data_IF_137757044264
#
_entry.id   IF_137757044264
#
_cell.length_a   1.000
_cell.length_b   1.000
_cell.length_c   1.000
_cell.angle_alpha   90.00
_cell.angle_beta   90.00
_cell.angle_gamma   90.00
#
_symmetry.space_group_name_H-M   'P 1'
#
loop_
_entity.id
_entity.type
_entity.pdbx_description
1 polymer ?
#
# COMPACT_ATOMS: atom_id res chain seq x y z
N UNK A 1 -1.74 -7.95 -17.88
CA UNK A 1 -2.81 -6.93 -17.07
C UNK A 1 -1.36 -6.21 -16.45
N UNK A 2 -0.93 -5.27 -16.90
CA UNK A 2 0.25 -4.46 -16.06
C UNK A 2 -0.48 -4.05 -14.54
N UNK A 3 -1.11 -3.73 -14.32
CA UNK A 3 -1.68 -2.92 -12.89
C UNK A 3 -1.21 -4.20 -11.80
N UNK A 4 -1.59 -5.88 -12.35
CA UNK A 4 -1.28 -6.68 -11.62
C UNK A 4 0.17 -7.13 -11.21
N UNK A 5 0.99 -6.98 -12.17
CA UNK A 5 2.28 -7.13 -12.23
C UNK A 5 3.17 -6.07 -11.55
N UNK A 6 2.43 -4.86 -11.40
CA UNK A 6 2.61 -3.62 -10.62
C UNK A 6 2.23 -4.02 -8.99
N UNK A 7 0.90 -4.47 -8.68
CA UNK A 7 0.88 -4.83 -7.15
C UNK A 7 1.98 -6.00 -6.98
N UNK A 8 2.55 -7.21 -7.83
CA UNK A 8 2.93 -8.16 -7.53
C UNK A 8 4.29 -7.45 -6.96
N UNK A 9 5.13 -6.43 -8.13
CA UNK A 9 6.20 -5.56 -8.01
C UNK A 9 6.70 -5.07 -6.60
N UNK A 10 5.59 -4.15 -6.18
CA UNK A 10 5.50 -3.69 -5.08
C UNK A 10 5.26 -4.08 -3.74
N UNK A 11 4.56 -5.77 -4.03
CA UNK A 11 4.57 -6.43 -2.63
C UNK A 11 5.55 -7.36 -2.32
N UNK A 12 6.02 -7.87 -3.64
CA UNK A 12 7.35 -8.53 -3.51
C UNK A 12 8.51 -7.13 -2.50
N UNK A 13 8.64 -6.14 -3.09
CA UNK A 13 10.22 -5.05 -2.96
C UNK A 13 9.22 -4.63 -1.07
N UNK A 14 8.42 -4.72 -0.82
CA UNK A 14 7.87 -4.55 0.50
C UNK A 14 8.02 -5.60 1.31
N UNK A 15 8.14 -7.03 0.51
CA UNK A 15 7.88 -8.13 2.03
C UNK A 15 9.71 -8.31 1.50
N UNK A 16 10.41 -7.88 0.72
CA UNK A 16 12.12 -8.23 1.09
C UNK A 16 12.80 -7.33 1.73
N UNK A 17 12.09 -5.27 1.95
CA UNK A 17 12.20 -4.98 2.81
C UNK A 17 12.05 -4.83 4.19
N UNK A 18 10.55 -5.59 4.42
CA UNK A 18 10.56 -6.04 5.95
C UNK A 18 11.81 -7.20 6.25
N UNK A 19 12.18 -8.01 5.49
CA UNK A 19 13.13 -8.94 5.96
C UNK A 19 14.36 -8.10 6.30
N UNK A 20 14.70 -7.69 5.82
CA UNK A 20 16.12 -6.43 5.53
C UNK A 20 15.97 -5.28 6.87
N UNK A 21 14.64 -5.18 7.40
CA UNK A 21 13.98 -4.08 8.37
C UNK A 21 14.20 -3.18 8.63
N UNK A 22 14.60 -2.70 6.84
CA UNK A 22 14.54 -1.54 6.30
C UNK A 22 14.13 -0.99 4.85
N UNK A 23 13.38 -0.15 4.70
CA UNK A 23 12.94 0.28 3.14
C UNK A 23 13.94 1.51 2.98
N UNK A 24 14.32 1.32 1.75
CA UNK A 24 15.13 2.55 0.88
C UNK A 24 14.17 3.70 0.56
N UNK A 25 15.31 4.41 0.78
CA UNK A 25 15.08 5.69 0.33
C UNK A 25 15.27 6.49 -0.99
N UNK A 26 14.92 7.35 -2.35
CA UNK A 26 15.48 7.71 -2.96
C UNK A 26 16.84 8.60 -3.20
N UNK A 27 17.15 8.58 -2.15
CA UNK A 27 18.74 9.50 -1.56
C UNK A 27 19.75 8.27 -1.51
N UNK A 28 19.45 6.74 -1.39
CA UNK A 28 20.15 5.96 -0.84
C UNK A 28 20.06 5.65 0.54
N UNK A 29 19.61 6.37 1.38
CA UNK A 29 19.28 5.81 2.67
C UNK A 29 18.33 4.97 3.40
N UNK A 30 18.53 4.65 4.44
CA UNK A 30 17.46 3.79 4.90
C UNK A 30 16.44 4.38 5.78
N UNK A 31 15.28 4.14 6.00
CA UNK A 31 14.39 4.09 6.64
C UNK A 31 13.76 2.55 7.34
N UNK A 32 14.61 2.63 8.73
CA UNK A 32 14.68 1.80 9.73
C UNK A 32 12.81 1.11 9.78
N UNK A 33 12.48 -0.16 9.52
CA UNK A 33 11.31 -0.29 10.01
C UNK A 33 11.85 -1.30 11.02
N UNK A 34 11.99 -1.01 11.93
CA UNK A 34 12.26 -2.10 13.23
C UNK A 34 11.14 -1.34 14.32
N UNK A 35 10.72 -2.30 15.61
CA UNK A 35 10.68 -2.51 16.69
C UNK A 35 9.26 -1.66 16.88
N UNK A 36 8.98 -0.76 17.95
CA UNK A 36 7.82 -0.07 18.34
C UNK A 36 6.93 0.93 17.30
N UNK A 37 7.94 1.50 16.57
CA UNK A 37 7.46 2.79 15.26
C UNK A 37 7.69 1.61 14.09
N UNK A 38 8.21 0.71 13.95
CA UNK A 38 8.85 0.04 12.41
C UNK A 38 6.86 -0.17 11.72
N UNK A 39 6.36 -0.61 12.56
CA UNK A 39 4.60 -0.77 12.14
C UNK A 39 4.56 0.50 11.80
N UNK A 40 4.53 1.57 12.32
CA UNK A 40 4.02 2.82 11.99
C UNK A 40 4.22 3.57 10.81
N UNK A 41 6.00 3.28 10.96
CA UNK A 41 6.50 3.80 9.57
C UNK A 41 5.71 2.91 7.86
N UNK A 42 6.31 1.54 8.44
CA UNK A 42 5.79 0.80 7.26
C UNK A 42 4.27 0.66 6.50
N UNK A 43 2.99 1.08 7.63
CA UNK A 43 1.90 1.13 7.39
C UNK A 43 1.42 2.61 6.97
N UNK A 44 2.76 3.60 7.10
CA UNK A 44 2.17 4.96 6.72
C UNK A 44 2.37 4.82 5.31
N UNK A 45 3.97 4.16 4.87
CA UNK A 45 4.20 4.24 3.33
C UNK A 45 3.75 3.01 2.63
N UNK A 46 2.96 2.25 2.83
CA UNK A 46 1.67 1.47 2.75
C UNK A 46 0.85 2.50 2.05
N UNK A 47 -0.12 3.04 2.65
CA UNK A 47 -0.88 4.64 2.51
C UNK A 47 -0.52 5.15 2.06
N UNK A 48 0.77 5.58 2.16
CA UNK A 48 1.38 6.85 1.54
C UNK A 48 1.18 8.13 1.94
N UNK A 49 1.56 7.63 3.40
CA UNK A 49 1.50 9.26 4.16
C UNK A 49 2.92 10.02 3.85
N UNK A 50 2.73 11.20 4.44
CA UNK A 50 3.13 12.60 3.69
C UNK A 50 5.52 12.48 4.21
N UNK A 51 5.53 11.08 4.98
CA UNK A 51 6.57 11.10 5.84
C UNK A 51 7.29 10.06 4.82
N UNK A 52 6.94 9.79 3.81
CA UNK A 52 7.51 7.81 2.80
C UNK A 52 7.51 9.11 1.01
N UNK A 53 7.11 9.83 1.20
CA UNK A 53 7.29 10.35 -0.10
C UNK A 53 8.47 10.03 -0.78
N UNK A 54 10.01 10.18 0.06
CA UNK A 54 11.11 9.54 -0.66
C UNK A 54 11.14 7.63 -0.99
N UNK A 55 10.24 7.42 -0.77
CA UNK A 55 10.36 6.12 -0.42
C UNK A 55 9.38 5.16 -1.34
N UNK A 56 7.99 6.18 -1.22
CA UNK A 56 7.10 5.61 -2.26
C UNK A 56 7.38 5.62 -4.27
N UNK A 57 8.82 6.07 -4.48
CA UNK A 57 9.02 6.01 -5.74
C UNK A 57 9.36 4.18 -5.97
N UNK A 58 10.14 4.01 -5.00
CA UNK A 58 10.44 2.50 -5.47
C UNK A 58 9.21 1.60 -4.64
N UNK A 59 8.84 2.01 -3.39
CA UNK A 59 7.65 0.79 -3.43
C UNK A 59 6.08 0.68 -3.01
N UNK A 60 5.98 2.11 -3.81
CA UNK A 60 4.29 2.98 -4.10
C UNK A 60 3.81 3.28 -3.13
N UNK A 61 2.39 3.45 -3.48
CA UNK A 61 1.06 3.70 -2.37
C UNK A 61 0.26 2.50 -2.12
N UNK A 62 1.02 1.46 -2.02
CA UNK A 62 -0.42 0.04 -2.44
C UNK A 62 -1.67 0.56 -1.81
N UNK A 63 -1.80 1.07 -1.12
CA UNK A 63 -3.43 1.07 -0.52
C UNK A 63 -4.08 2.01 -1.22
N UNK A 64 -3.88 3.71 -1.53
CA UNK A 64 -4.20 4.22 -2.52
C UNK A 64 -3.90 3.77 -3.94
N UNK A 65 -2.97 3.56 -4.31
CA UNK A 65 -2.69 3.32 -5.90
C UNK A 65 -3.84 2.62 -6.18
N UNK A 66 -4.55 0.92 -5.51
CA UNK A 66 -4.88 0.18 -6.04
C UNK A 66 -6.63 0.66 -5.40
N UNK A 67 -6.98 0.99 -4.54
CA UNK A 67 -8.54 2.07 -4.33
C UNK A 67 -8.63 2.80 -5.77
N UNK A 68 -7.87 3.30 -5.85
CA UNK A 68 -8.00 4.29 -6.97
C UNK A 68 -8.42 3.56 -8.78
N UNK A 69 -6.93 2.23 -8.43
CA UNK A 69 -7.62 1.51 -9.92
C UNK A 69 -8.15 0.64 -9.63
N UNK A 70 -8.92 0.04 -8.87
CA UNK A 70 -10.17 -0.57 -9.01
C UNK A 70 -11.50 0.22 -9.00
N UNK A 71 -11.55 1.30 -8.79
CA UNK A 71 -12.41 2.33 -8.22
C UNK A 71 -12.76 3.03 -9.97
N UNK A 72 -11.87 2.76 -10.80
CA UNK A 72 -11.37 2.90 -12.08
C UNK A 72 -11.70 1.94 -13.04
N UNK A 73 -11.85 0.90 -12.35
CA UNK A 73 -12.19 -0.56 -13.80
C UNK A 73 -13.11 -0.22 -14.62
N UNK A 74 -14.17 0.06 -14.20
CA UNK A 74 -15.65 0.40 -14.69
C UNK A 74 -15.53 1.88 -15.97
N UNK A 75 -14.45 2.65 -15.67
CA UNK A 75 -14.03 4.14 -16.30
C UNK A 75 -13.48 3.72 -18.21
N UNK A 76 -13.21 4.25 -19.12
CA UNK A 76 -13.28 4.11 -20.01
C UNK A 76 -11.24 3.52 -20.37
N UNK A 77 -11.04 3.26 -21.42
CA UNK A 77 -9.45 2.93 -20.71
C UNK A 77 -8.12 4.00 -21.08
N UNK A 78 -8.46 5.03 -21.05
CA UNK A 78 -7.84 6.34 -21.11
C UNK A 78 -7.25 6.17 -19.59
N UNK A 79 -6.24 7.39 -19.06
CA UNK A 79 -5.59 8.12 -18.17
C UNK A 79 -6.71 8.33 -16.73
N UNK A 80 -6.21 8.39 -15.98
CA UNK A 80 -6.82 8.81 -14.79
C UNK A 80 -6.75 10.16 -14.98
N UNK A 81 -6.21 10.86 -14.53
CA UNK A 81 -6.05 12.39 -15.70
C UNK A 81 -7.58 12.73 -15.99
N UNK A 82 -7.34 11.73 -17.30
CA UNK A 82 -8.72 11.74 -18.63
C UNK A 82 -10.20 11.41 -17.72
N UNK A 83 -9.90 10.49 -17.19
CA UNK A 83 -11.27 10.09 -16.67
C UNK A 83 -11.74 11.28 -15.66
N UNK A 84 -10.99 11.31 -14.55
CA UNK A 84 -11.39 12.53 -13.96
C UNK A 84 -11.49 13.92 -14.25
N UNK A 85 -10.99 14.35 -15.27
CA UNK A 85 -11.29 15.67 -16.10
C UNK A 85 -12.62 16.11 -16.41
N UNK A 86 -13.33 14.33 -17.33
CA UNK A 86 -14.80 14.77 -17.42
C UNK A 86 -15.75 14.00 -16.57
N UNK A 87 -15.07 13.52 -14.77
CA UNK A 87 -16.28 14.33 -14.18
C UNK A 87 -16.95 12.62 -14.11
N UNK A 88 -16.20 11.23 -14.98
CA UNK A 88 -16.40 10.17 -15.12
C UNK A 88 -16.80 9.50 -13.97
N UNK A 89 -18.00 8.88 -13.23
CA UNK A 89 -18.51 8.56 -11.86
C UNK A 89 -17.41 7.63 -11.86
N UNK A 90 -16.33 7.88 -10.48
CA UNK A 90 -15.51 6.91 -10.08
C UNK A 90 -16.12 5.38 -9.41
N UNK A 91 -15.79 4.92 -9.32
CA UNK A 91 -16.36 3.51 -8.46
C UNK A 91 -16.59 3.36 -7.02
N UNK A 92 -17.17 2.96 -6.37
CA UNK A 92 -17.70 2.99 -4.96
C UNK A 92 -15.80 3.16 -4.29
N UNK A 93 -15.16 2.35 -4.89
CA UNK A 93 -13.91 2.01 -4.17
C UNK A 93 -13.15 3.54 -4.04
N UNK A 94 -13.17 4.44 -4.36
CA UNK A 94 -12.50 5.73 -4.64
C UNK A 94 -12.54 6.56 -3.29
N UNK A 95 -14.22 6.05 -2.74
CA UNK A 95 -14.27 7.75 -1.80
C UNK A 95 -14.70 6.48 -0.37
N UNK A 96 -13.94 7.26 0.76
CA UNK A 96 -14.29 6.29 1.99
C UNK A 96 -15.35 6.32 2.48
N UNK A 97 -16.60 7.02 2.14
CA UNK A 97 -17.67 6.57 2.37
C UNK A 97 -18.44 5.81 2.43
N UNK A 98 -17.81 5.18 1.28
CA UNK A 98 -19.02 4.22 0.02
C UNK A 98 -17.96 3.15 -0.59
N UNK A 99 -16.40 2.86 -0.15
CA UNK A 99 -15.39 2.07 -0.23
C UNK A 99 -16.09 0.69 0.20
N UNK A 100 -16.54 0.43 1.55
CA UNK A 100 -16.22 -0.48 2.31
C UNK A 100 -17.80 -1.52 1.36
N UNK A 101 -18.74 -0.57 0.79
CA UNK A 101 -19.88 -1.68 -0.02
C UNK A 101 -19.51 -2.50 -0.93
N UNK A 102 -18.06 -2.45 -1.52
CA UNK A 102 -18.09 -3.23 -2.33
C UNK A 102 -16.92 -4.30 -1.74
N UNK A 103 -17.38 -5.34 -2.06
CA UNK A 103 -16.44 -6.93 -1.97
C UNK A 103 -14.57 -6.58 -2.16
N UNK A 104 -14.56 -6.30 -3.29
CA UNK A 104 -13.06 -5.77 -3.68
C UNK A 104 -12.76 -5.16 -2.61
N UNK A 105 -12.54 -4.16 -1.56
CA UNK A 105 -12.41 -3.66 -0.65
C UNK A 105 -11.97 -4.87 0.32
N UNK A 106 -12.41 -5.28 1.13
CA UNK A 106 -11.91 -6.72 1.73
C UNK A 106 -10.89 -7.31 0.92
N UNK A 107 -10.72 -7.82 0.00
CA UNK A 107 -9.78 -8.26 -1.13
C UNK A 107 -8.37 -7.92 -0.66
N UNK A 108 -8.24 -6.52 -1.27
CA UNK A 108 -7.43 -5.16 -1.14
C UNK A 108 -7.24 -5.24 0.04
N UNK A 109 -7.30 -4.82 1.21
CA UNK A 109 -7.38 -5.14 2.43
C UNK A 109 -6.42 -6.43 2.97
N UNK A 110 -7.31 -7.53 2.52
CA UNK A 110 -6.52 -8.99 2.90
C UNK A 110 -5.09 -8.57 2.16
N UNK A 111 -5.18 -8.39 1.06
CA UNK A 111 -3.58 -8.29 0.57
C UNK A 111 -2.54 -7.36 1.23
N UNK A 112 -3.04 -6.09 1.74
CA UNK A 112 -2.01 -5.60 2.59
C UNK A 112 -2.07 -6.46 4.28
N UNK A 113 -2.98 -6.53 4.61
CA UNK A 113 -2.66 -7.28 5.69
C UNK A 113 -1.72 -8.31 5.88
N UNK A 114 -1.78 -9.54 4.80
CA UNK A 114 -0.87 -10.28 4.68
C UNK A 114 0.55 -9.53 4.74
N UNK A 115 0.71 -8.88 4.06
CA UNK A 115 2.14 -8.15 4.41
C UNK A 115 2.39 -7.43 5.78
N UNK A 116 1.48 -6.67 6.31
CA UNK A 116 1.48 -6.17 7.60
C UNK A 116 1.59 -7.73 8.85
N UNK A 117 1.36 -8.61 8.52
CA UNK A 117 1.24 -9.89 9.44
C UNK A 117 2.94 -10.71 8.74
N UNK A 118 3.48 -10.69 7.56
CA UNK A 118 4.62 -10.55 7.39
C UNK A 118 5.54 -9.75 7.96
N UNK A 119 5.01 -8.56 8.71
CA UNK A 119 6.37 -8.00 9.73
C UNK A 119 6.29 -8.58 10.74
N UNK A 120 4.45 -8.66 11.14
CA UNK A 120 4.62 -8.94 12.96
C UNK A 120 4.99 -10.54 13.37
N UNK A 121 5.45 -11.00 11.98
CA UNK A 121 6.27 -12.47 12.29
C UNK A 121 7.78 -12.30 12.79
N UNK A 122 8.11 -11.43 12.54
CA UNK A 122 9.74 -10.54 13.10
C UNK A 122 9.66 -10.08 14.27
N UNK A 123 8.61 -9.97 14.52
CA UNK A 123 9.00 -9.58 16.40
C UNK A 123 8.64 -10.15 17.13
N UNK A 124 9.44 -10.28 18.09
CA UNK A 124 9.26 -10.77 19.49
C UNK A 124 8.09 -11.57 20.00
N UNK A 125 7.66 -12.70 20.43
CA UNK A 125 6.61 -12.70 21.41
C UNK A 125 6.55 -12.08 22.45
N UNK A 126 5.25 -11.24 23.12
CA UNK A 126 5.11 -10.99 24.20
C UNK A 126 5.40 -11.58 25.51
N UNK A 127 6.28 -11.36 26.50
CA UNK A 127 6.92 -12.17 27.66
C UNK A 127 6.40 -11.54 28.50
N UNK A 128 6.08 -12.20 29.73
CA UNK A 128 5.58 -12.00 30.77
C UNK A 128 5.97 -10.47 31.48
N UNK A 129 7.27 -10.49 31.42
CA UNK A 129 7.49 -9.06 31.68
C UNK A 129 7.46 -7.97 30.42
N UNK A 130 6.69 -7.57 29.92
CA UNK A 130 6.87 -6.69 28.87
C UNK A 130 5.31 -6.73 28.31
#
# INVERSE_FOLDING_TARGET
>A
NRWRLDFRNYETKITSAIKEKQLKKKNGESLPVTDNQGLSTLVGCLEGGGSCEDVMEDYGSIHNRFHLRLGMMGCDNKTEAWNLNRGDPTGVLWTLESSMRDPAFYRLHKAIDNIVNTYKKHLEEYSLDK
#
